data_IF_501725403634
#
_entry.id   IF_501725403634
#
_cell.length_a   1.000
_cell.length_b   1.000
_cell.length_c   1.000
_cell.angle_alpha   90.00
_cell.angle_beta   90.00
_cell.angle_gamma   90.00
#
_symmetry.space_group_name_H-M   'P 1'
#
loop_
_entity.id
_entity.type
_entity.pdbx_description
1 polymer ?
#
# COMPACT_ATOMS: atom_id res chain seq x y z
N UNK A 1 -6.27 -5.83 20.81
CA UNK A 1 -7.00 -4.51 20.05
C UNK A 1 -5.25 -3.48 20.69
N UNK A 2 -4.49 -3.84 19.57
CA UNK A 2 -3.19 -3.25 18.94
C UNK A 2 -3.63 -1.80 18.60
N UNK A 3 -3.14 -0.95 18.80
CA UNK A 3 -3.23 0.62 17.71
C UNK A 3 -2.51 0.60 16.44
N UNK A 4 -3.24 0.77 15.49
CA UNK A 4 -3.46 1.02 14.00
C UNK A 4 -3.64 2.59 13.70
N UNK A 5 -3.22 3.31 13.28
CA UNK A 5 -3.11 4.64 12.87
C UNK A 5 -4.91 4.57 12.02
N UNK A 6 -5.42 5.13 12.46
CA UNK A 6 -7.32 5.43 12.29
C UNK A 6 -7.93 4.57 11.36
N UNK A 7 -8.81 3.48 11.81
CA UNK A 7 -9.53 2.67 11.54
C UNK A 7 -10.87 3.02 10.38
N UNK A 8 -11.35 2.81 9.23
CA UNK A 8 -12.18 3.24 8.12
C UNK A 8 -13.23 4.19 8.42
N UNK A 9 -13.59 3.90 9.82
CA UNK A 9 -14.45 4.59 10.30
C UNK A 9 -14.07 6.41 9.93
N UNK A 10 -13.11 6.64 10.41
CA UNK A 10 -12.64 8.52 10.46
C UNK A 10 -12.41 8.14 9.06
N UNK A 11 -11.45 8.03 8.20
CA UNK A 11 -11.56 8.56 6.98
C UNK A 11 -12.81 8.80 6.45
N UNK A 12 -13.99 8.17 6.22
CA UNK A 12 -14.74 8.85 5.25
C UNK A 12 -15.84 9.80 6.45
N UNK A 13 -15.63 10.22 7.60
CA UNK A 13 -15.44 11.07 8.46
C UNK A 13 -14.56 12.90 8.18
N UNK A 14 -13.73 12.53 7.94
CA UNK A 14 -12.59 13.41 7.61
C UNK A 14 -12.64 13.95 6.44
N UNK A 15 -12.84 13.28 5.62
CA UNK A 15 -13.02 12.99 3.71
C UNK A 15 -13.97 14.27 3.38
N UNK A 16 -15.34 14.40 4.17
CA UNK A 16 -16.13 15.10 4.18
C UNK A 16 -15.99 16.68 5.31
N UNK A 17 -14.95 16.84 5.78
CA UNK A 17 -14.30 17.98 6.48
C UNK A 17 -13.44 18.68 5.45
N UNK A 18 -12.27 18.14 4.83
CA UNK A 18 -11.62 18.08 3.80
C UNK A 18 -12.37 18.59 2.67
N UNK A 19 -13.17 18.04 1.93
CA UNK A 19 -13.82 18.74 1.27
C UNK A 19 -14.74 19.41 1.50
N UNK A 20 -15.17 19.92 2.73
CA UNK A 20 -15.61 21.04 2.93
C UNK A 20 -14.89 22.25 3.13
N UNK A 21 -13.50 21.97 3.60
CA UNK A 21 -12.46 23.40 3.68
C UNK A 21 -11.42 23.17 2.31
N UNK A 22 -12.24 22.81 1.21
CA UNK A 22 -11.61 22.91 -0.26
C UNK A 22 -10.28 22.69 0.24
N UNK A 23 -9.44 21.63 0.81
CA UNK A 23 -8.25 20.99 1.14
C UNK A 23 -8.12 19.91 0.26
N UNK A 24 -6.82 19.54 -0.85
CA UNK A 24 -6.50 18.49 -1.40
C UNK A 24 -5.81 17.50 -0.72
N UNK A 25 -6.63 16.39 -0.83
CA UNK A 25 -5.67 15.18 0.09
C UNK A 25 -5.69 13.70 -0.16
N UNK A 26 -5.05 13.04 0.50
CA UNK A 26 -4.38 11.62 -0.29
C UNK A 26 -5.04 10.96 1.03
N UNK A 27 -5.52 9.15 0.82
CA UNK A 27 -6.11 8.08 1.44
C UNK A 27 -5.11 7.26 1.44
N UNK A 28 -4.13 6.77 2.02
CA UNK A 28 -3.65 5.41 1.61
C UNK A 28 -3.79 4.46 2.39
N UNK A 29 -4.22 3.36 1.78
CA UNK A 29 -5.28 2.51 2.52
C UNK A 29 -4.38 0.66 2.70
N UNK A 30 -4.82 -0.23 2.55
CA UNK A 30 -4.71 -1.64 2.83
C UNK A 30 -5.74 -1.97 2.09
N UNK A 31 -5.37 -3.48 1.32
CA UNK A 31 -6.13 -3.23 0.17
C UNK A 31 -7.25 -4.57 1.01
N UNK A 32 -6.73 -5.42 2.49
CA UNK A 32 -7.33 -6.30 3.35
C UNK A 32 -8.02 -7.38 3.05
N UNK A 33 -7.53 -8.36 1.72
CA UNK A 33 -8.19 -9.17 0.75
C UNK A 33 -8.59 -10.22 1.81
N UNK A 34 -9.48 -10.58 1.63
CA UNK A 34 -10.78 -11.91 2.06
C UNK A 34 -11.43 -12.82 0.87
N UNK A 35 -11.25 -14.15 1.80
CA UNK A 35 -12.20 -14.97 1.03
C UNK A 35 -13.48 -14.87 1.70
N UNK A 36 -14.44 -14.08 0.27
CA UNK A 36 -16.44 -14.50 1.14
C UNK A 36 -16.68 -16.29 1.47
N UNK A 37 -15.97 -16.88 0.50
CA UNK A 37 -16.57 -18.17 0.92
C UNK A 37 -16.05 -19.18 2.08
N UNK A 38 -14.56 -18.69 2.71
CA UNK A 38 -13.96 -19.12 3.84
C UNK A 38 -14.29 -18.09 4.85
N UNK A 39 -15.58 -17.76 5.23
CA UNK A 39 -15.84 -16.93 6.45
C UNK A 39 -14.90 -15.75 6.61
N UNK A 40 -14.54 -15.49 5.23
CA UNK A 40 -13.99 -13.77 5.39
C UNK A 40 -12.56 -13.72 6.17
N UNK A 41 -12.03 -15.05 6.05
CA UNK A 41 -10.78 -15.37 6.73
C UNK A 41 -9.94 -14.22 5.62
N UNK A 42 -8.44 -13.60 5.91
CA UNK A 42 -7.83 -13.18 5.53
C UNK A 42 -6.86 -14.23 3.98
N UNK A 43 -6.85 -13.53 3.25
CA UNK A 43 -6.83 -14.50 1.89
C UNK A 43 -5.52 -13.93 1.02
N UNK A 44 -4.91 -14.22 -0.07
CA UNK A 44 -3.82 -13.70 -0.86
C UNK A 44 -4.73 -12.58 -1.53
N UNK A 45 -3.99 -11.50 -1.78
CA UNK A 45 -5.04 -10.68 -2.47
C UNK A 45 -5.03 -11.41 -4.25
N UNK A 46 -3.98 -12.42 -4.14
CA UNK A 46 -4.26 -12.96 -5.86
C UNK A 46 -5.07 -14.08 -5.57
N UNK A 47 -5.51 -14.60 -4.98
CA UNK A 47 -6.49 -15.53 -4.84
C UNK A 47 -7.68 -15.09 -5.56
N UNK A 48 -8.03 -16.51 -6.52
CA UNK A 48 -9.43 -15.99 -6.86
C UNK A 48 -10.43 -15.61 -6.38
N UNK A 49 -11.61 -14.59 -6.88
CA UNK A 49 -12.73 -14.61 -5.86
C UNK A 49 -12.25 -13.23 -4.72
N UNK A 50 -10.95 -13.12 -4.17
CA UNK A 50 -10.66 -12.47 -3.52
C UNK A 50 -11.63 -11.18 -3.16
N UNK A 51 -12.14 -10.24 -2.32
CA UNK A 51 -13.05 -9.66 -1.88
C UNK A 51 -11.79 -8.29 -0.69
N UNK A 52 -12.07 -7.01 -0.86
CA UNK A 52 -12.02 -6.44 0.11
C UNK A 52 -12.50 -6.20 1.00
N UNK A 53 -12.07 -6.31 2.66
CA UNK A 53 -13.09 -6.04 3.51
C UNK A 53 -12.59 -4.39 4.39
N UNK A 54 -11.85 -3.66 3.86
CA UNK A 54 -11.51 -2.49 3.78
C UNK A 54 -12.58 -1.54 3.72
N UNK A 55 -13.57 -1.06 4.79
CA UNK A 55 -13.91 -0.12 4.73
C UNK A 55 -14.14 1.01 3.62
N UNK A 56 -12.50 1.68 3.32
CA UNK A 56 -12.46 2.97 3.46
C UNK A 56 -12.67 2.70 1.61
N UNK A 57 -11.88 1.16 1.17
CA UNK A 57 -12.40 1.37 -0.31
C UNK A 57 -13.41 0.75 -0.89
N UNK A 58 -14.52 0.24 0.05
CA UNK A 58 -16.05 0.41 -0.45
C UNK A 58 -16.46 1.44 -0.25
N UNK A 59 -16.08 2.55 0.39
CA UNK A 59 -17.27 4.12 0.43
C UNK A 59 -16.30 4.86 -0.54
N UNK A 60 -15.30 4.46 -1.29
CA UNK A 60 -15.05 5.56 -1.86
C UNK A 60 -14.96 4.85 -3.57
N UNK A 61 -15.20 3.24 -3.57
CA UNK A 61 -14.92 2.91 -4.79
C UNK A 61 -16.61 2.01 -4.97
N UNK A 62 -17.39 2.92 -5.87
CA UNK A 62 -18.89 2.13 -6.09
C UNK A 62 -18.65 0.67 -6.95
N UNK A 63 -19.36 0.23 -6.80
CA UNK A 63 -19.78 -1.71 -7.86
C UNK A 63 -18.87 -2.70 -7.56
N UNK A 64 -17.56 -2.82 -7.25
CA UNK A 64 -17.31 -4.27 -7.01
C UNK A 64 -16.37 -4.56 -5.76
N UNK A 65 -16.69 -5.09 -4.63
CA UNK A 65 -15.70 -5.61 -3.55
C UNK A 65 -14.45 -6.31 -3.92
N UNK A 66 -14.48 -6.90 -5.23
CA UNK A 66 -13.42 -7.67 -6.12
C UNK A 66 -12.40 -7.09 -6.16
N UNK A 67 -10.96 -8.03 -5.72
CA UNK A 67 -9.51 -7.58 -5.48
C UNK A 67 -9.15 -6.99 -7.14
N UNK A 68 -9.62 -8.35 -7.86
CA UNK A 68 -9.41 -8.16 -9.44
C UNK A 68 -9.50 -7.04 -9.89
N UNK A 69 -10.90 -6.61 -9.79
CA UNK A 69 -12.38 -5.21 -10.06
C UNK A 69 -11.27 -3.96 -10.09
N UNK A 70 -10.72 -4.02 -8.24
CA UNK A 70 -9.70 -3.27 -7.90
C UNK A 70 -8.73 -2.81 -8.21
N UNK A 71 -8.09 -3.81 -8.83
CA UNK A 71 -6.64 -3.97 -8.88
C UNK A 71 -6.54 -3.19 -10.89
N UNK A 72 -7.72 -3.58 -11.72
CA UNK A 72 -7.52 -3.09 -12.71
C UNK A 72 -8.23 -1.63 -12.48
N UNK A 73 -8.56 -1.16 -12.04
CA UNK A 73 -8.72 0.45 -11.98
C UNK A 73 -7.56 1.40 -12.51
N UNK A 74 -7.84 2.43 -13.28
CA UNK A 74 -7.13 3.15 -14.09
C UNK A 74 -6.35 4.19 -12.99
N UNK A 75 -5.85 4.89 -12.69
CA UNK A 75 -5.55 6.14 -11.87
C UNK A 75 -6.78 7.06 -12.22
N UNK A 76 -7.06 7.31 -12.85
CA UNK A 76 -8.18 8.02 -13.10
C UNK A 76 -9.13 7.81 -12.23
N UNK A 77 -9.23 6.85 -12.09
CA UNK A 77 -10.41 6.45 -11.12
C UNK A 77 -10.26 6.34 -9.31
N UNK A 78 -8.72 6.70 -9.31
CA UNK A 78 -8.28 7.00 -8.07
C UNK A 78 -8.16 8.83 -7.80
N UNK A 79 -8.25 9.22 -8.52
CA UNK A 79 -9.06 10.72 -8.22
C UNK A 79 -10.46 10.96 -8.34
N UNK A 80 -10.82 11.59 -7.67
CA UNK A 80 -11.97 11.53 -6.71
C UNK A 80 -12.82 13.14 -6.54
N UNK A 81 -13.21 13.59 -6.35
CA UNK A 81 -14.01 14.79 -5.74
C UNK A 81 -13.85 15.51 -6.45
N UNK A 82 -14.05 16.11 -7.61
CA UNK A 82 -13.60 17.17 -8.77
C UNK A 82 -11.82 17.16 -8.01
N UNK A 83 -11.05 16.20 -8.09
CA UNK A 83 -9.88 16.49 -8.68
C UNK A 83 -9.01 16.64 -6.98
N UNK A 84 -9.71 16.90 -5.84
CA UNK A 84 -9.76 16.92 -4.74
C UNK A 84 -9.11 15.87 -3.41
N UNK A 85 -9.38 14.46 -4.10
CA UNK A 85 -9.52 13.67 -3.32
C UNK A 85 -8.04 12.55 -4.18
N UNK A 86 -7.28 11.49 -3.47
CA UNK A 86 -6.51 10.60 -4.23
C UNK A 86 -6.58 9.60 -3.47
N UNK A 87 -7.45 8.26 -3.52
CA UNK A 87 -7.50 6.88 -3.18
C UNK A 87 -6.32 5.94 -3.29
N UNK A 88 -5.46 6.12 -2.99
CA UNK A 88 -4.21 5.00 -2.92
C UNK A 88 -4.40 3.60 -2.06
N UNK A 89 -4.17 2.22 -2.95
CA UNK A 89 -4.50 1.15 -1.71
C UNK A 89 -3.36 0.16 -2.89
N UNK A 90 -3.06 -0.98 -2.25
CA UNK A 90 -1.68 -1.72 -3.16
C UNK A 90 -2.59 -2.27 -4.37
N UNK A 91 -1.27 -2.44 -5.48
CA UNK A 91 -1.93 -3.13 -6.70
C UNK A 91 -1.39 -4.11 -7.54
N UNK A 92 -1.06 -5.17 -7.95
CA UNK A 92 -0.53 -6.02 -8.45
C UNK A 92 0.61 -5.60 -9.48
N UNK A 93 1.70 -5.65 -8.78
CA UNK A 93 2.86 -5.26 -9.40
C UNK A 93 4.02 -6.70 -10.16
N UNK A 94 4.23 -5.80 -11.23
CA UNK A 94 5.39 -7.50 -11.97
C UNK A 94 6.64 -6.44 -11.62
N UNK A 95 7.25 -7.72 -10.95
CA UNK A 95 8.71 -7.42 -10.82
C UNK A 95 9.29 -8.84 -10.51
N UNK A 96 10.61 -8.34 -11.32
CA UNK A 96 11.66 -9.11 -12.44
C UNK A 96 12.29 -10.04 -10.64
N UNK A 97 11.66 -11.17 -10.51
CA UNK A 97 12.36 -12.53 -9.76
C UNK A 97 12.83 -13.49 -10.00
N UNK A 98 14.43 -13.64 -10.08
CA UNK A 98 14.61 -15.29 -10.35
C UNK A 98 15.18 -15.47 -11.97
N UNK A 99 15.49 -14.06 -12.28
CA UNK A 99 15.48 -13.75 -13.85
C UNK A 99 14.05 -14.04 -14.43
N UNK A 100 12.99 -13.78 -14.04
CA UNK A 100 11.70 -14.01 -14.86
C UNK A 100 10.87 -12.53 -14.42
N UNK A 101 10.12 -11.79 -15.14
CA UNK A 101 8.84 -10.97 -14.22
C UNK A 101 7.93 -11.88 -13.63
N UNK A 102 7.58 -11.49 -12.61
CA UNK A 102 6.43 -12.56 -11.68
C UNK A 102 5.47 -11.11 -10.92
N UNK A 103 4.49 -11.62 -11.11
CA UNK A 103 3.38 -10.60 -10.68
C UNK A 103 3.11 -10.90 -9.05
N UNK A 104 3.21 -10.17 -8.29
CA UNK A 104 2.61 -10.23 -6.83
C UNK A 104 1.95 -9.30 -6.43
N UNK A 105 0.81 -9.42 -5.43
CA UNK A 105 0.06 -8.61 -4.72
C UNK A 105 -0.38 -8.43 -3.27
N UNK A 106 0.56 -7.62 -2.46
CA UNK A 106 0.39 -7.07 -1.12
C UNK A 106 -0.73 -6.96 -0.59
N UNK A 107 -1.42 -8.17 0.41
CA UNK A 107 -2.89 -7.69 1.12
C UNK A 107 -2.44 -6.32 1.71
N UNK A 108 -1.34 -6.15 2.22
CA UNK A 108 -1.24 -5.42 3.35
C UNK A 108 0.56 -4.38 2.89
N UNK A 109 0.72 -3.18 3.49
CA UNK A 109 1.67 -2.61 3.50
C UNK A 109 3.15 -3.26 3.39
N UNK A 110 3.41 -4.16 4.67
CA UNK A 110 4.48 -4.42 4.26
C UNK A 110 4.78 -6.01 3.73
N UNK A 111 3.19 -6.70 3.30
CA UNK A 111 3.24 -7.86 1.97
C UNK A 111 4.27 -7.05 0.59
N UNK A 112 3.66 -5.59 0.33
CA UNK A 112 3.89 -4.89 -0.56
C UNK A 112 5.39 -4.33 0.01
N UNK A 113 5.90 -3.86 0.62
CA UNK A 113 6.93 -3.58 1.03
C UNK A 113 8.26 -4.54 0.83
N UNK A 114 7.89 -5.49 0.93
CA UNK A 114 8.83 -7.11 0.81
C UNK A 114 8.54 -7.37 -0.61
N UNK A 115 7.73 -7.29 -1.79
CA UNK A 115 7.69 -7.43 -3.07
C UNK A 115 8.35 -6.63 -3.41
N UNK A 116 8.02 -5.23 -3.59
CA UNK A 116 8.32 -4.21 -3.92
C UNK A 116 10.47 -3.91 -3.62
N UNK A 117 10.79 -4.49 -2.20
CA UNK A 117 12.18 -4.22 -2.03
C UNK A 117 12.58 -5.61 -2.00
N UNK A 118 12.31 -6.65 -2.58
CA UNK A 118 12.71 -8.25 -2.66
C UNK A 118 14.53 -8.28 -2.18
N UNK A 119 15.28 -7.61 -3.09
CA UNK A 119 16.76 -7.27 -3.65
C UNK A 119 17.00 -7.50 -1.76
N UNK A 120 16.52 -6.61 -1.22
CA UNK A 120 17.33 -6.29 0.55
C UNK A 120 16.81 -6.80 1.24
N UNK A 121 15.72 -8.24 1.41
CA UNK A 121 15.34 -8.94 2.13
C UNK A 121 16.20 -10.42 1.63
N UNK A 122 16.21 -10.87 0.21
CA UNK A 122 17.26 -11.49 -0.11
C UNK A 122 18.30 -12.18 0.08
N UNK A 123 19.02 -9.99 0.24
CA UNK A 123 20.81 -9.96 0.33
C UNK A 123 20.89 -9.53 2.15
N UNK A 124 19.68 -10.03 3.03
CA UNK A 124 20.30 -9.74 4.39
C UNK A 124 19.93 -8.57 5.08
N UNK A 125 19.57 -7.21 4.14
CA UNK A 125 19.82 -6.10 4.75
C UNK A 125 18.86 -5.31 5.65
N UNK A 126 17.21 -6.03 5.01
CA UNK A 126 16.55 -6.44 5.73
C UNK A 126 15.63 -7.63 5.87
N UNK A 127 14.71 -8.31 7.31
CA UNK A 127 14.56 -9.38 7.68
C UNK A 127 13.11 -9.12 7.60
N UNK A 128 12.42 -10.19 7.48
CA UNK A 128 11.05 -10.39 8.22
C UNK A 128 11.31 -11.98 9.02
N UNK A 129 12.76 -12.20 9.45
CA UNK A 129 12.94 -13.40 10.17
C UNK A 129 12.08 -15.10 9.94
N UNK A 130 12.43 -14.89 8.33
CA UNK A 130 12.39 -15.95 7.29
C UNK A 130 13.49 -16.19 6.27
N UNK A 131 14.07 -17.24 5.70
CA UNK A 131 14.69 -16.44 4.51
C UNK A 131 13.72 -16.64 3.44
N UNK A 132 14.99 -15.81 2.52
CA UNK A 132 13.87 -16.03 1.16
C UNK A 132 14.36 -17.15 -0.28
N UNK A 133 13.04 -17.51 -0.28
CA UNK A 133 13.40 -18.48 -1.40
C UNK A 133 13.68 -17.63 -2.95
N UNK A 134 14.52 -18.56 -3.19
CA UNK A 134 14.84 -18.77 -5.52
C UNK A 134 13.54 -18.28 -5.83
N UNK A 135 12.55 -19.83 -5.79
CA UNK A 135 11.72 -20.22 -6.40
C UNK A 135 10.44 -18.78 -6.10
N UNK A 136 9.31 -17.92 -7.07
CA UNK A 136 8.84 -16.59 -6.84
C UNK A 136 7.21 -17.23 -6.13
N UNK A 137 6.97 -18.16 -6.30
CA UNK A 137 5.31 -19.10 -5.81
C UNK A 137 5.65 -19.42 -4.54
N UNK A 138 7.42 -19.83 -4.42
CA UNK A 138 7.53 -19.64 -2.63
C UNK A 138 7.60 -18.84 -1.99
N UNK A 139 8.60 -17.88 -2.35
CA UNK A 139 8.85 -16.39 -2.12
C UNK A 139 7.53 -15.96 -1.64
N UNK A 140 6.36 -16.05 -2.76
CA UNK A 140 4.84 -15.50 -2.03
C UNK A 140 4.65 -16.51 -0.91
N UNK A 141 4.47 -17.41 -1.22
CA UNK A 141 3.89 -17.97 0.32
C UNK A 141 4.54 -17.74 1.51
N UNK A 142 5.97 -17.61 1.84
CA UNK A 142 6.27 -17.32 2.83
C UNK A 142 6.18 -16.15 3.26
N UNK A 143 6.34 -14.85 2.55
CA UNK A 143 6.04 -13.46 2.56
C UNK A 143 4.21 -13.96 3.08
N UNK A 144 3.47 -14.22 2.73
CA UNK A 144 2.07 -14.25 3.30
C UNK A 144 2.17 -15.31 4.32
N UNK A 145 2.69 -16.60 4.78
CA UNK A 145 2.37 -17.04 5.90
C UNK A 145 3.09 -16.02 7.27
N UNK A 146 4.33 -15.43 6.67
CA UNK A 146 5.23 -14.77 7.58
C UNK A 146 4.39 -13.35 8.52
N UNK A 147 3.77 -12.53 7.48
CA UNK A 147 3.24 -11.51 7.93
C UNK A 147 1.65 -11.61 8.23
N UNK A 148 0.92 -12.46 7.59
CA UNK A 148 -0.12 -13.08 8.44
C UNK A 148 -0.12 -13.02 9.56
N UNK A 149 1.22 -14.21 9.72
CA UNK A 149 0.99 -14.62 11.41
C UNK A 149 0.86 -13.32 12.82
N UNK A 150 0.11 -13.91 13.57
CA UNK A 150 -0.15 -13.66 14.56
C UNK A 150 1.49 -12.93 15.61
N UNK A 151 2.44 -13.85 15.67
CA UNK A 151 3.80 -13.81 15.90
C UNK A 151 4.61 -12.43 14.72
N UNK A 152 4.03 -11.70 13.76
CA UNK A 152 4.75 -11.06 13.22
C UNK A 152 4.48 -9.82 14.01
N UNK A 153 5.50 -8.72 14.29
CA UNK A 153 5.83 -7.55 14.97
C UNK A 153 5.48 -6.83 13.86
N UNK A 154 4.82 -5.93 13.58
CA UNK A 154 4.45 -5.09 12.38
C UNK A 154 4.98 -3.87 12.83
N UNK A 155 4.97 -3.24 13.61
CA UNK A 155 5.49 -2.06 14.64
C UNK A 155 7.19 -2.53 14.56
N UNK A 156 8.07 -3.31 14.39
CA UNK A 156 8.96 -4.09 15.06
C UNK A 156 9.84 -3.48 13.73
N UNK A 157 8.92 -4.23 12.48
CA UNK A 157 9.45 -4.06 11.19
C UNK A 157 8.75 -2.85 10.73
N UNK A 158 8.23 -1.92 10.94
CA UNK A 158 8.51 -0.44 10.49
C UNK A 158 9.60 0.01 11.50
N UNK A 159 9.31 0.25 12.46
CA UNK A 159 10.86 0.93 13.01
C UNK A 159 12.06 -0.14 12.26
N UNK A 160 12.07 -0.61 11.86
CA UNK A 160 13.67 -1.64 11.49
C UNK A 160 14.10 -0.62 9.83
N UNK A 161 12.64 -0.79 9.26
CA UNK A 161 12.52 0.09 7.87
C UNK A 161 12.73 1.74 8.00
N UNK A 162 12.65 2.26 9.12
CA UNK A 162 12.61 3.73 9.38
C UNK A 162 14.33 3.76 9.95
N UNK A 163 14.87 2.80 10.54
CA UNK A 163 15.94 3.52 10.86
C UNK A 163 16.76 3.13 10.28
N UNK A 164 16.59 2.41 9.19
CA UNK A 164 17.56 2.45 7.30
C UNK A 164 17.61 3.60 7.47
N UNK A 165 19.02 4.23 7.60
CA UNK A 165 19.34 5.47 6.57
C UNK A 165 19.72 5.23 5.05
N UNK A 166 18.68 6.03 4.31
CA UNK A 166 18.80 6.14 2.99
C UNK A 166 20.42 6.32 2.88
N UNK A 167 21.08 7.25 3.14
CA UNK A 167 22.52 7.49 2.58
C UNK A 167 23.86 6.90 3.41
N UNK A 168 23.85 5.44 3.98
CA UNK A 168 24.69 4.71 4.22
C UNK A 168 25.13 4.48 2.42
N UNK A 169 26.89 5.01 2.75
CA UNK A 169 27.29 4.38 1.41
C UNK A 169 27.60 2.90 1.87
N UNK A 170 27.29 2.74 0.73
CA UNK A 170 27.41 1.16 -0.66
C UNK A 170 25.98 0.45 -0.12
N UNK A 171 24.94 0.94 0.34
CA UNK A 171 23.95 -0.09 0.51
C UNK A 171 22.59 0.85 -0.04
N UNK A 172 21.85 -0.45 -0.93
CA UNK A 172 20.95 0.62 -1.94
C UNK A 172 19.79 1.10 -0.78
N UNK A 173 19.13 2.19 -0.98
CA UNK A 173 18.25 2.72 -0.27
C UNK A 173 16.96 1.89 -0.58
N UNK A 174 16.15 1.88 0.28
CA UNK A 174 14.85 1.04 0.06
C UNK A 174 13.76 1.88 -1.00
N UNK A 175 12.89 1.26 -1.72
CA UNK A 175 12.04 2.10 -2.21
C UNK A 175 10.73 2.21 -2.01
N UNK A 176 10.29 3.66 -2.24
CA UNK A 176 8.54 3.67 -1.39
C UNK A 176 7.49 2.83 -2.35
N UNK A 177 6.78 1.61 -1.77
CA UNK A 177 5.89 0.90 -2.69
C UNK A 177 5.11 1.89 -3.54
N UNK A 178 5.19 1.44 -4.94
CA UNK A 178 4.41 2.23 -6.20
C UNK A 178 3.02 2.90 -5.89
N UNK A 179 2.00 2.20 -5.14
CA UNK A 179 0.91 3.04 -5.16
C UNK A 179 1.08 3.87 -4.31
N UNK A 180 1.73 3.92 -2.60
CA UNK A 180 2.57 5.31 -2.17
C UNK A 180 2.97 6.29 -2.88
N UNK A 181 3.80 6.14 -3.56
CA UNK A 181 4.34 7.64 -4.76
C UNK A 181 3.81 7.37 -5.58
N UNK A 182 2.96 7.18 -6.12
CA UNK A 182 1.65 7.32 -6.69
C UNK A 182 0.96 8.61 -6.44
N UNK A 183 0.38 8.34 -5.18
CA UNK A 183 -0.36 8.84 -4.56
C UNK A 183 0.34 9.89 -4.09
N UNK A 184 1.74 10.20 -3.38
CA UNK A 184 2.54 11.36 -2.85
C UNK A 184 2.29 11.78 -4.14
N UNK A 185 3.29 11.78 -5.09
CA UNK A 185 3.34 12.46 -6.41
C UNK A 185 2.10 13.05 -6.61
N UNK A 186 0.77 12.42 -7.02
CA UNK A 186 -0.55 13.43 -6.67
C UNK A 186 -0.04 14.47 -6.11
N UNK A 187 -0.68 14.30 -4.81
CA UNK A 187 -1.02 15.22 -3.41
C UNK A 187 0.39 16.30 -3.83
N UNK A 188 1.51 15.74 -4.05
CA UNK A 188 2.78 17.35 -3.97
C UNK A 188 2.07 18.06 -5.09
N UNK A 189 1.60 18.19 -6.44
CA UNK A 189 1.21 17.98 -7.64
C UNK A 189 0.03 19.41 -7.90
N UNK A 190 -0.48 18.43 -6.01
CA UNK A 190 -1.94 19.79 -5.94
C UNK A 190 -1.29 20.78 -4.83
N UNK A 191 -0.40 20.29 -3.59
CA UNK A 191 0.17 21.17 -3.10
C UNK A 191 1.10 22.40 -3.26
N UNK A 192 1.87 21.89 -4.40
CA UNK A 192 3.06 22.76 -5.13
C UNK A 192 2.55 23.66 -5.43
N UNK A 193 0.78 23.22 -6.35
CA UNK A 193 0.78 24.73 -6.90
C UNK A 193 -0.94 25.50 -6.49
N UNK A 194 -0.64 25.27 -5.22
CA UNK A 194 -0.96 26.50 -4.25
C UNK A 194 0.22 28.22 -4.41
N UNK A 195 -0.64 29.14 -4.87
CA UNK A 195 0.31 30.05 -4.42
C UNK A 195 0.53 31.06 -3.17
N UNK A 196 1.66 31.12 -2.67
CA UNK A 196 2.06 31.22 -1.33
C UNK A 196 1.07 32.43 -0.92
N UNK A 197 0.51 32.53 0.23
CA UNK A 197 -0.39 33.80 0.42
C UNK A 197 0.58 34.94 1.19
N UNK A 198 0.84 35.45 0.23
CA UNK A 198 2.71 36.24 0.59
C UNK A 198 2.71 37.18 -0.84
N UNK A 199 3.00 36.85 -2.14
CA UNK A 199 3.65 37.17 -3.18
C UNK A 199 2.40 38.00 -4.05
N UNK A 200 1.33 38.60 -3.43
CA UNK A 200 1.44 40.04 -4.17
C UNK A 200 1.99 41.11 -2.90
N UNK A 201 2.92 41.44 -3.50
CA UNK A 201 3.84 42.91 -3.57
C UNK A 201 5.13 42.90 -3.69
N UNK A 202 5.30 42.43 -5.41
CA UNK A 202 6.77 43.40 -5.36
C UNK A 202 6.16 43.97 -6.34
#
# INVERSE_FOLDING_TARGET
KNGGITGGAYSMRFAKLLEFLGIPYLIITDIDSVDPANNRKGCKATDAGAVTSNASIKYFFDGSDLVSDLTAKANADHIQADNMRFVSYQKAVAIEYGGASHNFHGRTLEEAFVYENHELFSSGALSIGKEIPADAAEFHQVVWERIKSSTFKKTEFAMDVLARDPHVEGAPPWAVPEYISVGLRWLEGRVGNQPVPGELNA
#
